data_IF_964732670487
#
_entry.id   IF_964732670487
#
_cell.length_a   1.000
_cell.length_b   1.000
_cell.length_c   1.000
_cell.angle_alpha   90.00
_cell.angle_beta   90.00
_cell.angle_gamma   90.00
#
_symmetry.space_group_name_H-M   'P 1'
#
loop_
_entity.id
_entity.type
_entity.pdbx_description
1 polymer ?
#
# COMPACT_ATOMS: atom_id res chain seq x y z
N UNK A 1 -51.59 11.46 16.91
CA UNK A 1 -50.37 11.87 16.39
C UNK A 1 -49.47 11.93 17.53
N UNK A 2 -48.06 11.18 18.05
CA UNK A 2 -47.35 10.54 19.23
C UNK A 2 -46.46 11.49 19.39
N UNK A 3 -46.85 12.11 20.89
CA UNK A 3 -45.94 12.96 21.26
C UNK A 3 -44.70 12.84 21.23
N UNK A 4 -44.15 11.94 20.86
CA UNK A 4 -42.78 11.72 20.71
C UNK A 4 -41.77 12.21 19.36
N UNK A 5 -43.07 11.72 18.38
CA UNK A 5 -43.01 12.83 17.04
C UNK A 5 -42.85 14.46 17.17
N UNK A 6 -43.86 14.75 18.18
CA UNK A 6 -43.72 16.38 18.01
C UNK A 6 -42.59 16.60 19.33
N UNK A 7 -41.81 15.82 20.45
CA UNK A 7 -40.53 16.14 20.41
C UNK A 7 -39.33 16.42 20.15
N UNK A 8 -39.53 15.01 18.96
CA UNK A 8 -38.01 15.10 17.98
C UNK A 8 -38.38 16.32 17.03
N UNK A 9 -39.26 16.56 16.66
CA UNK A 9 -39.41 17.58 15.46
C UNK A 9 -39.01 19.29 15.88
N UNK A 10 -39.46 19.52 17.10
CA UNK A 10 -38.91 20.41 18.06
C UNK A 10 -37.42 20.79 18.01
N UNK A 11 -37.00 19.55 18.32
CA UNK A 11 -35.33 19.21 18.43
C UNK A 11 -34.70 19.51 17.51
N UNK A 12 -35.37 19.14 16.26
CA UNK A 12 -34.55 19.67 14.93
C UNK A 12 -34.71 20.50 14.56
N UNK A 13 -35.86 21.22 14.53
CA UNK A 13 -35.81 22.64 14.33
C UNK A 13 -35.15 23.97 15.34
N UNK A 14 -35.10 23.16 16.64
CA UNK A 14 -33.68 24.04 17.26
C UNK A 14 -32.37 23.93 17.21
N UNK A 15 -32.05 22.81 16.60
CA UNK A 15 -30.60 22.14 15.55
C UNK A 15 -30.69 23.42 14.26
N UNK A 16 -31.46 23.00 13.51
CA UNK A 16 -32.07 23.65 12.34
C UNK A 16 -31.74 25.09 12.57
N UNK A 17 -32.49 25.84 13.50
CA UNK A 17 -32.29 27.50 13.73
C UNK A 17 -30.86 27.57 14.32
N UNK A 18 -30.04 27.03 15.25
CA UNK A 18 -28.99 26.82 15.63
C UNK A 18 -28.04 26.71 14.52
N UNK A 19 -27.91 25.93 13.43
CA UNK A 19 -27.19 26.27 12.58
C UNK A 19 -27.03 27.07 11.33
N UNK A 20 -28.65 27.69 11.28
CA UNK A 20 -29.13 29.27 10.06
C UNK A 20 -28.25 30.51 11.58
N UNK A 21 -28.59 30.35 12.54
CA UNK A 21 -27.93 31.06 13.45
C UNK A 21 -26.48 31.60 13.27
N UNK A 22 -25.92 30.41 13.41
CA UNK A 22 -24.70 30.07 13.77
C UNK A 22 -23.90 30.48 11.93
N UNK A 23 -24.75 31.03 10.96
CA UNK A 23 -24.06 31.42 9.61
C UNK A 23 -23.34 30.28 9.26
N UNK A 24 -22.54 30.34 8.19
CA UNK A 24 -21.36 29.25 7.48
C UNK A 24 -20.28 29.75 7.82
N UNK A 25 -19.96 29.81 9.30
CA UNK A 25 -19.18 29.76 10.38
C UNK A 25 -18.50 28.91 10.09
N UNK A 26 -17.47 28.29 9.21
CA UNK A 26 -17.16 26.89 9.28
C UNK A 26 -15.72 27.55 10.10
N UNK A 27 -16.03 26.61 11.24
CA UNK A 27 -14.92 26.48 11.83
C UNK A 27 -13.22 25.17 11.43
N UNK A 28 -12.60 25.10 11.35
CA UNK A 28 -11.66 24.73 10.55
C UNK A 28 -10.78 24.02 11.74
N UNK A 29 -10.23 22.91 11.97
CA UNK A 29 -9.53 22.15 12.84
C UNK A 29 -7.99 22.60 12.29
N UNK A 30 -7.75 22.84 11.23
CA UNK A 30 -6.26 23.13 10.80
C UNK A 30 -6.18 24.77 10.51
N UNK A 31 -4.84 25.19 10.52
CA UNK A 31 -4.52 26.20 9.98
C UNK A 31 -4.85 26.73 8.44
N UNK A 32 -4.53 27.89 7.85
CA UNK A 32 -4.99 28.14 6.43
C UNK A 32 -3.81 28.04 5.82
N UNK A 33 -2.34 28.25 6.29
CA UNK A 33 -1.60 27.24 5.47
C UNK A 33 -1.40 25.68 5.14
N UNK A 34 -1.85 25.02 6.38
CA UNK A 34 -2.04 23.55 6.07
C UNK A 34 -3.16 22.99 5.23
N UNK A 35 -4.47 24.09 5.01
CA UNK A 35 -5.37 24.07 4.16
C UNK A 35 -4.93 24.10 2.66
N UNK A 36 -4.00 25.43 2.46
CA UNK A 36 -3.24 25.39 1.27
C UNK A 36 -2.36 24.27 0.62
N UNK A 37 -1.56 24.26 2.28
CA UNK A 37 -0.69 22.83 1.53
C UNK A 37 -1.72 21.41 1.42
N UNK A 38 -2.58 21.30 1.82
CA UNK A 38 -3.40 20.04 1.63
C UNK A 38 -4.08 20.08 -0.39
N UNK A 39 -4.57 21.14 -0.20
CA UNK A 39 -4.61 21.91 -1.38
C UNK A 39 -3.97 21.81 -3.21
N UNK A 40 -2.86 22.45 -2.89
CA UNK A 40 -1.51 22.31 -3.18
C UNK A 40 -1.07 21.15 -3.55
N UNK A 41 -1.25 20.16 -2.45
CA UNK A 41 -1.30 18.75 -2.98
C UNK A 41 -2.17 17.40 -2.96
N UNK A 42 -3.12 18.40 -3.03
CA UNK A 42 -4.33 17.52 -4.39
C UNK A 42 -4.19 17.73 -5.38
N UNK A 43 -3.65 19.18 -6.26
CA UNK A 43 -3.69 19.10 -7.59
C UNK A 43 -2.50 19.25 -7.48
N UNK A 44 -1.27 18.39 -7.47
CA UNK A 44 0.11 17.90 -8.06
C UNK A 44 -0.66 16.62 -8.70
N UNK A 45 -0.30 16.67 -10.06
CA UNK A 45 -0.49 15.52 -10.28
C UNK A 45 0.53 14.61 -11.06
N UNK A 46 2.01 14.92 -10.71
CA UNK A 46 3.11 13.53 -10.71
C UNK A 46 3.18 13.05 -9.19
N UNK A 47 1.86 12.99 -8.60
CA UNK A 47 2.08 11.94 -7.49
C UNK A 47 0.97 11.09 -7.09
N UNK A 48 0.43 10.52 -6.51
CA UNK A 48 -0.44 9.53 -6.06
C UNK A 48 -0.42 9.20 -4.93
N UNK A 49 -1.31 9.76 -4.39
CA UNK A 49 -1.58 9.56 -2.38
C UNK A 49 -2.89 8.00 -2.25
N UNK A 50 -2.29 7.22 -1.63
CA UNK A 50 -3.46 6.25 -1.49
C UNK A 50 -3.40 5.68 -0.01
N UNK A 51 -3.97 4.70 0.30
CA UNK A 51 -4.09 4.49 2.07
C UNK A 51 -2.93 3.05 1.92
N UNK A 52 -2.40 3.26 2.82
CA UNK A 52 -1.46 2.09 3.01
C UNK A 52 -2.38 0.43 3.54
N UNK A 53 -1.53 -0.41 3.19
CA UNK A 53 -2.73 -1.71 2.89
C UNK A 53 -2.13 -2.40 4.63
N UNK A 54 -0.96 -1.76 5.04
CA UNK A 54 -1.01 -2.43 6.85
C UNK A 54 -1.56 -0.88 7.47
N UNK A 55 -2.83 -0.70 8.06
CA UNK A 55 -3.56 0.20 8.40
C UNK A 55 -3.05 1.66 8.99
N UNK A 56 -3.81 2.67 9.21
CA UNK A 56 -3.02 3.62 9.98
C UNK A 56 -2.10 4.56 9.18
N UNK A 57 -1.52 4.12 7.99
CA UNK A 57 -1.07 4.96 6.97
C UNK A 57 -1.30 5.46 5.42
N UNK A 58 -0.53 6.79 5.38
CA UNK A 58 -0.76 6.88 3.88
C UNK A 58 0.35 6.77 3.23
N UNK A 59 0.59 6.30 1.64
CA UNK A 59 1.46 6.47 1.32
C UNK A 59 1.10 7.39 -0.32
N UNK A 60 2.26 8.21 -0.36
CA UNK A 60 2.86 9.13 -1.09
C UNK A 60 3.38 8.82 -2.11
N UNK A 61 3.45 8.42 -3.35
CA UNK A 61 4.35 8.09 -4.25
C UNK A 61 4.72 8.38 -5.59
N UNK A 62 5.55 8.72 -6.14
CA UNK A 62 5.50 9.66 -8.01
C UNK A 62 4.85 8.32 -8.54
N UNK A 63 3.98 9.41 -9.47
CA UNK A 63 3.50 8.76 -10.52
C UNK A 63 3.69 7.53 -11.15
N UNK A 64 5.08 8.14 -11.74
CA UNK A 64 5.76 7.03 -12.91
C UNK A 64 6.32 5.75 -11.97
N UNK A 65 6.83 6.10 -10.53
CA UNK A 65 7.62 4.91 -10.06
C UNK A 65 5.84 3.70 -9.33
N UNK A 66 4.85 4.39 -9.36
CA UNK A 66 4.06 3.95 -9.15
C UNK A 66 3.13 3.04 -10.16
N UNK A 67 3.69 3.63 -11.68
CA UNK A 67 2.59 2.64 -12.73
C UNK A 67 4.03 1.58 -13.30
N UNK A 68 5.36 1.80 -12.38
CA UNK A 68 6.67 0.46 -13.24
C UNK A 68 6.17 -0.28 -12.02
N UNK A 69 5.68 0.02 -10.36
CA UNK A 69 5.32 -0.83 -9.55
C UNK A 69 4.31 -1.51 -9.76
N UNK A 70 2.92 -1.46 -10.93
CA UNK A 70 2.06 -1.98 -11.21
C UNK A 70 2.59 -2.93 -11.84
N UNK A 71 3.12 -2.51 -13.28
CA UNK A 71 3.86 -3.56 -14.10
C UNK A 71 4.87 -4.63 -13.89
N UNK A 72 5.33 -4.06 -12.47
CA UNK A 72 6.46 -5.36 -12.02
C UNK A 72 5.28 -6.14 -10.75
N UNK A 73 4.06 -5.87 -10.42
CA UNK A 73 3.58 -6.80 -9.78
C UNK A 73 2.62 -7.08 -10.44
N UNK A 74 1.76 -6.79 -11.22
CA UNK A 74 1.27 -7.31 -12.11
C UNK A 74 1.86 -8.23 -13.36
N UNK A 75 3.24 -8.53 -13.59
CA UNK A 75 4.08 -8.76 -14.72
C UNK A 75 4.32 -10.11 -14.75
N UNK A 76 5.19 -10.72 -15.69
CA UNK A 76 5.39 -12.15 -15.86
C UNK A 76 6.45 -12.42 -15.00
N UNK A 77 7.19 -11.57 -14.21
CA UNK A 77 8.12 -12.27 -12.79
C UNK A 77 7.39 -13.22 -11.91
N UNK A 78 6.24 -12.54 -11.60
CA UNK A 78 5.38 -13.16 -10.89
C UNK A 78 5.01 -14.80 -11.11
N UNK A 79 4.82 -14.48 -12.76
CA UNK A 79 4.33 -16.18 -13.08
C UNK A 79 5.51 -17.33 -12.72
N UNK A 80 7.06 -16.82 -13.14
CA UNK A 80 8.25 -17.53 -13.15
C UNK A 80 8.20 -18.29 -11.33
N UNK A 81 7.79 -17.98 -10.48
CA UNK A 81 8.01 -18.05 -9.13
C UNK A 81 7.08 -19.88 -9.05
N UNK A 82 7.99 -20.88 -7.89
CA UNK A 82 7.54 -22.39 -7.88
C UNK A 82 6.25 -21.92 -6.93
N UNK A 83 6.00 -20.69 -6.10
CA UNK A 83 4.25 -20.55 -5.78
C UNK A 83 3.61 -20.45 -6.39
N UNK A 84 3.67 -19.52 -7.54
CA UNK A 84 2.89 -19.09 -8.21
C UNK A 84 1.47 -19.97 -8.88
N UNK A 85 0.36 -19.79 -8.15
CA UNK A 85 -1.04 -20.26 -8.64
C UNK A 85 -1.91 -19.23 -9.80
N UNK A 86 -2.23 -19.44 -10.63
CA UNK A 86 -2.84 -18.95 -12.17
C UNK A 86 -4.42 -18.40 -11.07
N UNK A 87 -5.18 -19.96 -11.42
CA UNK A 87 -6.23 -19.82 -11.20
C UNK A 87 -6.89 -21.02 -10.31
N UNK A 88 -8.57 -21.19 -10.16
CA UNK A 88 -8.95 -22.36 -9.31
C UNK A 88 -8.59 -23.29 -9.99
N UNK A 89 -8.71 -23.46 -11.60
CA UNK A 89 -8.01 -24.57 -12.16
C UNK A 89 -6.59 -25.14 -12.25
N UNK A 90 -5.82 -24.39 -11.97
CA UNK A 90 -4.18 -24.40 -11.68
C UNK A 90 -4.35 -25.11 -10.06
N UNK A 91 -4.74 -24.43 -9.23
CA UNK A 91 -4.89 -25.13 -7.79
C UNK A 91 -5.72 -26.68 -7.75
N UNK A 92 -6.65 -26.74 -8.53
CA UNK A 92 -7.20 -27.73 -8.84
C UNK A 92 -6.27 -29.20 -9.07
N UNK A 93 -5.35 -28.66 -10.53
CA UNK A 93 -4.31 -29.47 -11.01
C UNK A 93 -3.51 -29.73 -9.96
N UNK A 94 -2.71 -28.95 -9.32
CA UNK A 94 -1.89 -29.10 -8.17
C UNK A 94 -2.30 -30.22 -7.76
N UNK A 95 -3.13 -30.05 -7.13
CA UNK A 95 -4.33 -30.66 -5.98
C UNK A 95 -4.29 -32.37 -6.42
N UNK A 96 -4.81 -32.34 -7.36
CA UNK A 96 -4.73 -34.14 -8.45
C UNK A 96 -3.42 -34.17 -8.63
N UNK A 97 -2.27 -33.90 -8.54
CA UNK A 97 -0.93 -34.08 -8.89
C UNK A 97 -0.52 -34.23 -7.55
N UNK A 98 -0.93 -34.16 -6.57
CA UNK A 98 -0.42 -34.39 -5.46
C UNK A 98 -0.11 -35.79 -4.81
N UNK A 99 0.54 -36.45 -5.13
CA UNK A 99 1.00 -37.82 -4.01
C UNK A 99 1.53 -38.10 -3.11
N UNK A 100 0.60 -38.86 -1.86
CA UNK A 100 0.61 -39.20 -0.77
C UNK A 100 1.58 -40.39 -0.47
N UNK A 101 2.66 -40.57 0.09
CA UNK A 101 3.75 -41.32 -0.10
C UNK A 101 3.82 -42.11 1.25
N UNK A 102 3.35 -41.57 2.45
CA UNK A 102 3.72 -41.97 3.75
C UNK A 102 2.19 -42.04 4.55
N UNK A 103 2.19 -43.02 5.82
CA UNK A 103 0.56 -43.26 6.60
C UNK A 103 0.44 -42.11 7.48
N UNK A 104 1.09 -40.68 7.49
CA UNK A 104 1.01 -39.69 8.00
C UNK A 104 1.20 -38.35 7.65
N UNK A 105 0.35 -37.70 6.33
CA UNK A 105 0.18 -37.00 6.18
C UNK A 105 -1.09 -36.41 5.90
N UNK A 106 -1.06 -34.92 6.52
CA UNK A 106 -2.43 -34.04 6.49
C UNK A 106 -2.66 -33.04 5.18
N UNK A 107 -3.59 -32.58 4.94
CA UNK A 107 -3.86 -31.14 4.24
C UNK A 107 -4.23 -30.60 5.15
N UNK A 108 -3.86 -29.07 4.86
CA UNK A 108 -3.81 -28.18 6.21
C UNK A 108 -4.33 -27.34 5.05
N UNK A 109 -5.57 -26.36 5.38
CA UNK A 109 -5.83 -25.38 5.06
C UNK A 109 -5.69 -24.36 6.34
N UNK A 110 -4.78 -23.19 6.20
CA UNK A 110 -4.49 -21.66 6.96
C UNK A 110 -5.03 -20.62 6.19
N UNK A 111 -6.21 -19.87 7.05
CA UNK A 111 -6.67 -18.65 6.24
C UNK A 111 -5.01 -17.32 6.88
N UNK A 112 -4.78 -16.87 5.65
CA UNK A 112 -3.59 -16.01 6.16
C UNK A 112 -4.04 -14.12 6.34
N UNK A 113 -3.91 -14.10 7.31
CA UNK A 113 -4.00 -12.53 7.59
C UNK A 113 -3.13 -11.43 7.33
N UNK A 114 -1.69 -11.73 7.41
CA UNK A 114 -0.27 -11.02 6.57
C UNK A 114 0.66 -12.05 6.68
N UNK A 115 0.80 -12.06 5.30
CA UNK A 115 2.31 -12.69 4.90
C UNK A 115 3.49 -11.82 5.01
N UNK A 116 4.64 -12.23 5.94
CA UNK A 116 5.77 -11.51 5.29
C UNK A 116 6.25 -11.95 4.46
N UNK A 117 6.26 -11.61 3.06
CA UNK A 117 7.06 -12.33 2.67
C UNK A 117 8.30 -12.94 2.62
N UNK A 118 8.72 -13.70 2.25
CA UNK A 118 10.10 -14.28 2.63
C UNK A 118 11.04 -13.99 1.14
N UNK A 119 11.35 -12.52 1.40
CA UNK A 119 11.88 -12.32 -0.13
C UNK A 119 13.71 -12.68 -0.06
N UNK A 120 13.55 -13.63 -1.44
CA UNK A 120 15.23 -14.42 -1.41
C UNK A 120 16.03 -13.20 -0.92
N UNK A 121 16.60 -12.89 0.02
CA UNK A 121 17.67 -12.02 0.45
C UNK A 121 18.69 -11.66 -0.46
N UNK A 122 19.59 -12.20 -0.84
CA UNK A 122 20.30 -12.26 -2.32
C UNK A 122 19.96 -11.76 -3.27
N UNK A 123 18.70 -12.39 -3.65
CA UNK A 123 18.43 -11.59 -5.07
C UNK A 123 17.58 -10.70 -5.03
N UNK A 124 17.11 -9.52 -3.64
CA UNK A 124 16.42 -8.53 -3.51
C UNK A 124 17.61 -7.69 -3.15
N UNK A 125 19.31 -8.16 -2.38
CA UNK A 125 20.43 -7.43 -2.39
C UNK A 125 20.55 -7.25 -3.85
N UNK A 126 20.99 -7.96 -4.72
CA UNK A 126 21.42 -7.86 -6.52
C UNK A 126 20.38 -6.89 -6.95
N UNK A 127 18.99 -7.13 -6.81
CA UNK A 127 17.92 -6.23 -7.40
C UNK A 127 18.39 -4.80 -7.13
N UNK A 128 18.76 -4.82 -5.63
CA UNK A 128 18.62 -2.94 -4.85
C UNK A 128 20.46 -2.75 -5.63
N UNK A 129 20.79 -2.96 -5.79
CA UNK A 129 22.51 -2.54 -6.10
C UNK A 129 22.29 -2.28 -7.40
N UNK A 130 21.69 -3.16 -8.28
CA UNK A 130 21.63 -3.12 -9.78
C UNK A 130 20.27 -1.21 -9.71
N UNK A 131 19.59 -1.59 -8.98
CA UNK A 131 18.38 0.12 -9.05
C UNK A 131 19.79 1.25 -8.38
N UNK A 132 20.55 1.42 -8.03
CA UNK A 132 20.91 2.23 -7.38
C UNK A 132 22.07 2.56 -8.07
N UNK A 133 22.58 1.40 -8.75
CA UNK A 133 23.88 1.32 -10.16
C UNK A 133 23.14 2.19 -11.12
N UNK A 134 22.05 2.13 -11.62
CA UNK A 134 21.54 2.69 -12.76
C UNK A 134 21.12 4.03 -13.10
N UNK A 135 21.37 5.09 -11.61
CA UNK A 135 21.52 6.10 -11.51
C UNK A 135 20.10 6.66 -10.88
N UNK A 136 18.84 5.48 -10.60
CA UNK A 136 18.02 5.83 -10.07
C UNK A 136 18.13 5.90 -8.20
N UNK A 137 18.71 5.62 -7.78
CA UNK A 137 18.91 6.28 -6.13
C UNK A 137 19.07 7.18 -6.06
N UNK A 138 19.27 8.06 -7.71
CA UNK A 138 19.63 9.71 -7.20
C UNK A 138 18.27 10.73 -6.85
N UNK A 139 17.21 10.37 -7.42
CA UNK A 139 15.87 10.53 -7.13
C UNK A 139 15.79 10.88 -5.86
N UNK A 140 16.26 10.02 -4.74
CA UNK A 140 16.11 10.12 -3.33
C UNK A 140 16.40 11.24 -2.65
N UNK A 141 17.93 12.52 -3.34
CA UNK A 141 18.23 12.78 -2.88
C UNK A 141 17.25 13.99 -2.88
N UNK A 142 16.69 14.23 -3.62
CA UNK A 142 15.13 15.09 -3.21
C UNK A 142 14.25 15.22 -2.09
N UNK A 143 14.37 14.01 -1.82
CA UNK A 143 13.69 13.73 0.15
C UNK A 143 14.59 13.81 1.21
N UNK A 144 15.65 13.95 0.63
CA UNK A 144 17.17 14.53 1.81
C UNK A 144 17.80 13.33 1.79
N UNK A 145 17.42 12.04 1.29
CA UNK A 145 18.03 10.53 1.02
C UNK A 145 18.88 10.97 0.49
N UNK A 146 20.70 11.14 1.08
CA UNK A 146 21.88 10.72 0.09
C UNK A 146 22.04 9.48 0.20
N UNK A 147 22.18 9.11 -0.60
CA UNK A 147 22.79 7.24 -0.73
C UNK A 147 23.48 7.35 -1.11
N UNK A 148 24.65 6.33 -0.43
CA UNK A 148 26.02 6.71 -1.16
C UNK A 148 26.24 5.34 -2.15
N UNK A 149 27.25 5.92 -3.36
CA UNK A 149 28.10 4.79 -3.92
C UNK A 149 28.03 3.27 -3.14
N UNK A 150 27.68 2.16 -3.84
CA UNK A 150 28.35 1.62 -3.24
C UNK A 150 29.02 0.97 -3.68
N UNK A 151 30.29 0.56 -2.59
CA UNK A 151 31.78 0.15 -3.09
C UNK A 151 31.81 -1.13 -4.17
N UNK A 152 32.76 -1.14 -4.91
CA UNK A 152 32.51 -2.64 -5.73
C UNK A 152 33.24 -3.55 -4.65
N UNK A 153 33.91 -3.50 -3.37
CA UNK A 153 33.67 -4.83 -2.61
C UNK A 153 32.81 -5.10 -1.91
N UNK A 154 31.34 -4.31 -1.78
CA UNK A 154 30.24 -4.57 -1.15
C UNK A 154 29.45 -5.94 -1.75
N UNK A 155 29.02 -5.86 -3.01
CA UNK A 155 29.13 -7.13 -4.26
C UNK A 155 29.61 -8.39 -4.23
N UNK A 156 30.53 -8.35 -3.27
CA UNK A 156 31.55 -10.06 -2.95
C UNK A 156 30.63 -10.63 -1.69
N UNK A 157 30.10 -9.46 -0.70
CA UNK A 157 29.81 -10.13 0.42
C UNK A 157 28.92 -11.03 0.36
N UNK A 158 29.23 -12.48 0.36
CA UNK A 158 28.80 -13.73 0.66
C UNK A 158 27.88 -13.49 1.82
N UNK A 159 27.07 -12.96 2.08
CA UNK A 159 26.22 -13.28 3.48
C UNK A 159 26.22 -14.57 3.67
N UNK A 160 26.50 -15.98 4.71
CA UNK A 160 26.49 -17.11 5.07
C UNK A 160 25.30 -17.49 5.00
#
# INVERSE_FOLDING_TARGET
>A
MSLKILAFEQVVMRDIMNLIARGRYVKYNISKAERDALYTLRANKDIVIKSADKGGAIVVQNIEDYKEEIVIQLGEIVVETEAYIRDTMDTIRLIDDLEFDCENQFLVTMDIVSLYTNIPQQQALQTMIEFLQRGRGSHWSQFGLHIPRIPLYAMVATYP
#
